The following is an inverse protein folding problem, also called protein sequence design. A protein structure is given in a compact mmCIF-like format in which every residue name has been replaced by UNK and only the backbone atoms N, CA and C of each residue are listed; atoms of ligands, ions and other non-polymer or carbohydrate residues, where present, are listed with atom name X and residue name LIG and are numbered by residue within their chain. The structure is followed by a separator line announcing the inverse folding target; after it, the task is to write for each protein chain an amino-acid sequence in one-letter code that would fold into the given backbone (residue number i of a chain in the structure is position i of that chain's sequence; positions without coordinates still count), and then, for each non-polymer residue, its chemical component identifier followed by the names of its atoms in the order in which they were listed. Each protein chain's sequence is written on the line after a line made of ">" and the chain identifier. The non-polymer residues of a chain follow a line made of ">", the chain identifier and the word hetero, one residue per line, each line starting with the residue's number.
data_IF_923485839290
#
_entry.id   IF_923485839290
#
_cell.length_a   1.000
_cell.length_b   1.000
_cell.length_c   1.000
_cell.angle_alpha   90.00
_cell.angle_beta   90.00
_cell.angle_gamma   90.00
#
_symmetry.space_group_name_H-M   'P 1'
#
loop_
_entity.id
_entity.type
_entity.pdbx_description
1 polymer ?
#
# COMPACT_ATOMS: atom_id res chain seq x y z
N UNK A 1 -13.97 42.20 -62.80
CA UNK A 1 -15.18 42.40 -61.14
C UNK A 1 -15.20 41.31 -60.92
N UNK A 2 -14.27 41.40 -59.60
CA UNK A 2 -14.35 39.73 -59.12
C UNK A 2 -15.18 39.99 -57.73
N UNK A 3 -15.90 39.18 -57.58
CA UNK A 3 -16.38 39.13 -56.57
C UNK A 3 -16.22 38.20 -55.27
N UNK A 4 -15.63 38.28 -54.37
CA UNK A 4 -15.77 37.74 -53.25
C UNK A 4 -16.05 36.70 -52.59
N UNK A 5 -15.91 35.78 -52.26
CA UNK A 5 -16.68 34.81 -51.80
C UNK A 5 -17.04 34.63 -49.94
N UNK A 6 -18.12 35.34 -49.55
CA UNK A 6 -18.36 35.39 -48.16
C UNK A 6 -18.27 34.20 -47.45
N UNK A 7 -17.02 34.39 -46.47
CA UNK A 7 -17.33 33.25 -44.91
C UNK A 7 -18.21 32.79 -44.45
N UNK A 8 -18.65 31.79 -44.34
CA UNK A 8 -19.49 31.09 -43.58
C UNK A 8 -19.77 31.78 -41.91
N UNK A 9 -20.49 32.19 -41.46
CA UNK A 9 -20.80 32.45 -40.30
C UNK A 9 -20.99 31.56 -39.40
N UNK A 10 -20.00 30.75 -38.55
CA UNK A 10 -20.24 29.45 -37.56
C UNK A 10 -21.38 29.82 -36.50
N UNK A 11 -22.44 28.91 -36.48
CA UNK A 11 -23.44 28.99 -35.57
C UNK A 11 -22.95 29.51 -34.24
N UNK A 12 -22.72 30.59 -33.47
CA UNK A 12 -22.68 30.49 -31.88
C UNK A 12 -23.02 29.82 -30.87
N UNK A 13 -23.54 28.17 -30.57
CA UNK A 13 -23.72 27.35 -30.39
C UNK A 13 -23.63 27.59 -28.79
N UNK A 14 -24.60 27.69 -28.32
CA UNK A 14 -24.78 28.39 -26.45
C UNK A 14 -23.75 27.60 -25.59
N UNK A 15 -22.78 28.64 -25.35
CA UNK A 15 -21.79 28.52 -24.04
C UNK A 15 -22.75 28.28 -22.60
N UNK A 16 -23.90 28.37 -23.26
CA UNK A 16 -24.68 28.10 -20.98
C UNK A 16 -24.72 26.76 -21.30
N UNK A 17 -24.85 25.81 -22.15
CA UNK A 17 -25.02 24.24 -21.72
C UNK A 17 -23.66 23.68 -20.60
N UNK A 18 -22.51 24.35 -21.27
CA UNK A 18 -21.13 23.80 -20.15
C UNK A 18 -21.66 24.29 -19.14
N UNK A 19 -21.36 24.86 -18.62
CA UNK A 19 -22.18 25.74 -17.11
C UNK A 19 -22.66 24.56 -16.11
N UNK A 20 -24.24 24.50 -17.14
CA UNK A 20 -25.24 23.52 -16.65
C UNK A 20 -24.36 21.86 -16.08
N UNK A 21 -23.63 21.66 -16.85
CA UNK A 21 -23.11 20.17 -17.12
C UNK A 21 -22.10 20.52 -16.08
N UNK A 22 -21.07 21.52 -15.72
CA UNK A 22 -20.06 21.85 -14.60
C UNK A 22 -21.04 21.41 -13.57
N UNK A 23 -22.07 22.42 -12.93
CA UNK A 23 -22.79 22.34 -11.93
C UNK A 23 -23.26 21.20 -11.12
N UNK A 24 -23.96 20.34 -12.48
CA UNK A 24 -23.96 18.30 -12.22
C UNK A 24 -23.29 18.09 -11.72
N UNK A 25 -22.24 17.87 -12.06
CA UNK A 25 -20.45 17.32 -12.16
C UNK A 25 -20.58 17.97 -10.73
N UNK A 26 -20.30 19.22 -10.43
CA UNK A 26 -20.01 19.79 -8.80
C UNK A 26 -20.54 19.13 -8.06
N UNK A 27 -22.13 19.18 -7.99
CA UNK A 27 -22.83 18.23 -7.09
C UNK A 27 -22.90 16.97 -6.69
N UNK A 28 -22.44 16.05 -8.24
CA UNK A 28 -22.35 14.55 -7.44
C UNK A 28 -20.98 14.86 -6.93
N UNK A 29 -19.67 15.44 -7.34
CA UNK A 29 -19.25 15.06 -5.96
C UNK A 29 -18.99 15.51 -4.63
N UNK A 30 -19.73 16.72 -4.68
CA UNK A 30 -20.07 17.05 -2.81
C UNK A 30 -21.01 15.84 -2.42
N UNK A 31 -22.01 15.33 -3.19
CA UNK A 31 -22.59 14.27 -2.68
C UNK A 31 -21.91 12.89 -2.19
N UNK A 32 -21.16 12.36 -3.05
CA UNK A 32 -19.68 11.63 -3.13
C UNK A 32 -19.22 11.52 -1.62
N UNK A 33 -18.40 12.79 -1.51
CA UNK A 33 -17.60 12.94 -0.80
C UNK A 33 -18.69 12.93 0.72
N UNK A 34 -19.43 13.47 1.08
CA UNK A 34 -20.77 13.68 1.87
C UNK A 34 -21.06 12.15 2.87
N UNK A 35 -21.19 11.29 1.20
CA UNK A 35 -21.67 9.91 1.87
C UNK A 35 -19.69 8.89 2.44
N UNK A 36 -19.09 9.07 2.06
CA UNK A 36 -17.43 8.59 2.60
C UNK A 36 -17.82 9.10 3.79
N UNK A 37 -17.59 10.44 3.98
CA UNK A 37 -17.65 10.77 5.50
C UNK A 37 -18.72 10.23 6.51
N UNK A 38 -19.69 10.05 6.03
CA UNK A 38 -20.87 9.40 6.73
C UNK A 38 -20.49 7.95 6.75
N UNK A 39 -19.87 6.76 5.82
CA UNK A 39 -19.53 5.69 6.16
C UNK A 39 -18.16 5.36 6.98
N UNK A 40 -17.53 6.63 6.94
CA UNK A 40 -16.22 6.56 7.80
C UNK A 40 -16.77 6.90 9.25
N UNK A 41 -17.91 7.87 9.76
CA UNK A 41 -18.65 8.03 11.05
C UNK A 41 -18.80 6.77 11.54
N UNK A 42 -19.60 5.71 10.70
CA UNK A 42 -20.21 4.15 11.37
C UNK A 42 -19.08 3.57 11.66
N UNK A 43 -17.48 3.47 10.57
CA UNK A 43 -17.06 2.45 11.51
C UNK A 43 -16.43 3.04 12.70
N UNK A 44 -15.83 3.78 12.59
CA UNK A 44 -15.48 4.39 14.20
C UNK A 44 -16.33 4.24 15.60
N UNK A 45 -17.65 4.47 14.91
CA UNK A 45 -18.52 4.28 16.18
C UNK A 45 -18.59 2.40 16.76
N UNK A 46 -18.34 2.22 15.40
CA UNK A 46 -19.04 0.62 15.57
C UNK A 46 -17.05 -0.18 16.68
N UNK A 47 -16.24 0.48 16.20
CA UNK A 47 -15.09 -0.01 16.88
C UNK A 47 -14.87 1.14 18.79
N UNK A 48 -15.40 2.12 18.63
CA UNK A 48 -15.41 2.77 20.15
C UNK A 48 -16.40 1.54 21.15
N UNK A 49 -17.50 1.11 20.96
CA UNK A 49 -17.99 0.33 21.39
C UNK A 49 -17.52 -1.37 21.34
N UNK A 50 -16.21 -1.27 21.42
CA UNK A 50 -15.34 -2.92 21.77
C UNK A 50 -15.76 -2.73 23.22
N UNK A 51 -15.67 -3.27 23.94
CA UNK A 51 -15.83 -3.45 25.34
C UNK A 51 -13.78 -3.86 25.76
N UNK A 52 -13.44 -3.39 26.21
CA UNK A 52 -11.85 -3.79 26.83
C UNK A 52 -11.93 -5.02 26.99
N UNK A 53 -10.89 -6.49 27.03
CA UNK A 53 -10.44 -7.08 27.77
C UNK A 53 -10.19 -7.13 29.50
N UNK A 54 -11.32 -7.36 30.11
CA UNK A 54 -11.18 -7.28 31.29
C UNK A 54 -9.90 -8.42 31.64
N UNK A 55 -8.72 -8.09 31.99
CA UNK A 55 -7.77 -8.74 32.53
C UNK A 55 -8.23 -9.07 33.73
N UNK A 56 -8.15 -10.24 34.38
CA UNK A 56 -8.50 -11.19 35.49
C UNK A 56 -6.94 -11.09 36.14
N UNK A 57 -6.75 -11.14 37.18
CA UNK A 57 -5.31 -11.47 37.82
C UNK A 57 -5.42 -12.41 38.37
N UNK A 58 -4.36 -13.87 38.03
CA UNK A 58 -5.05 -14.93 38.97
C UNK A 58 -3.27 -15.47 38.87
N UNK A 59 -2.99 -15.44 40.12
CA UNK A 59 -2.14 -16.19 41.31
C UNK A 59 -1.13 -16.81 40.17
N UNK A 60 0.34 -16.19 40.38
CA UNK A 60 1.93 -16.97 41.34
C UNK A 60 2.14 -18.71 40.69
N UNK A 61 2.75 -18.62 39.93
CA UNK A 61 4.23 -19.64 39.91
C UNK A 61 5.00 -18.83 39.90
N UNK A 62 5.76 -18.96 41.01
CA UNK A 62 7.20 -18.43 41.17
C UNK A 62 7.74 -19.17 40.42
N UNK A 63 8.86 -18.76 39.01
CA UNK A 63 9.81 -19.31 38.43
C UNK A 63 10.57 -18.34 38.13
N UNK A 64 11.81 -18.35 38.74
CA UNK A 64 12.77 -17.25 38.33
C UNK A 64 13.43 -16.84 36.81
N UNK A 65 12.16 -15.93 35.86
CA UNK A 65 12.83 -14.98 34.97
C UNK A 65 13.54 -13.75 35.06
N UNK A 66 15.08 -13.96 34.29
CA UNK A 66 15.40 -12.67 34.59
C UNK A 66 14.47 -11.11 34.38
N UNK A 67 14.16 -10.34 34.97
CA UNK A 67 13.87 -8.80 35.13
C UNK A 67 14.03 -8.42 33.46
N UNK A 68 12.79 -7.89 32.75
CA UNK A 68 13.44 -7.41 31.37
C UNK A 68 14.14 -6.30 31.53
N UNK A 69 15.32 -6.62 31.53
CA UNK A 69 16.04 -4.86 31.30
C UNK A 69 15.44 -4.34 30.28
N UNK A 70 15.15 -2.70 30.68
CA UNK A 70 15.09 -2.23 29.18
C UNK A 70 16.22 -1.95 28.22
N UNK A 71 15.56 -3.54 27.42
CA UNK A 71 16.62 -2.85 26.02
C UNK A 71 16.75 -1.77 25.39
N UNK A 72 17.65 -0.44 26.21
CA UNK A 72 17.53 0.78 25.33
C UNK A 72 18.36 0.37 23.58
N UNK A 73 17.93 -0.97 23.14
CA UNK A 73 18.64 -1.27 22.08
C UNK A 73 18.27 0.29 21.28
N UNK A 74 19.06 0.74 20.41
CA UNK A 74 18.85 1.95 19.79
C UNK A 74 18.81 1.07 18.27
N UNK A 75 18.64 -0.29 17.88
CA UNK A 75 18.43 -0.82 16.82
C UNK A 75 17.25 -0.91 16.17
N UNK A 76 16.95 -0.28 15.20
CA UNK A 76 14.89 -0.86 14.70
C UNK A 76 14.99 -2.07 14.56
N UNK A 77 14.07 -2.14 15.31
CA UNK A 77 13.50 -3.80 15.60
C UNK A 77 13.54 -4.35 13.92
N UNK A 78 13.92 -5.45 13.74
CA UNK A 78 13.60 -5.95 12.01
C UNK A 78 11.37 -5.72 12.03
N UNK A 79 11.09 -5.27 11.13
CA UNK A 79 9.52 -5.34 10.58
C UNK A 79 8.81 -7.09 11.15
N UNK A 80 8.00 -7.11 11.54
CA UNK A 80 7.00 -8.59 11.96
C UNK A 80 6.22 -8.36 10.60
N UNK A 81 6.73 -9.52 10.00
CA UNK A 81 6.39 -9.98 8.26
C UNK A 81 5.04 -11.32 8.99
N UNK A 82 3.77 -10.92 8.40
CA UNK A 82 2.78 -12.23 7.89
C UNK A 82 2.38 -12.46 7.15
N UNK A 83 2.23 -13.93 7.12
CA UNK A 83 1.58 -14.50 6.02
C UNK A 83 0.24 -15.03 6.17
N UNK A 84 -1.02 -14.32 5.63
CA UNK A 84 -2.22 -14.20 5.57
C UNK A 84 -2.68 -15.64 4.30
N UNK A 85 -3.21 -16.61 4.78
CA UNK A 85 -3.82 -17.88 5.34
C UNK A 85 -2.54 -17.80 6.53
N UNK A 86 -2.45 -18.19 7.61
CA UNK A 86 -0.74 -18.71 8.29
C UNK A 86 -0.59 -19.79 7.64
N UNK A 87 0.79 -19.93 6.85
CA UNK A 87 0.84 -21.15 5.79
C UNK A 87 1.65 -22.34 6.64
N UNK A 88 1.03 -22.97 6.61
CA UNK A 88 1.47 -24.43 7.15
C UNK A 88 1.72 -25.77 6.04
N UNK A 89 3.10 -25.41 5.56
CA UNK A 89 3.15 -26.70 4.93
C UNK A 89 4.45 -26.17 3.61
N UNK A 90 5.73 -27.03 3.48
CA UNK A 90 7.06 -27.16 2.85
C UNK A 90 6.69 -26.64 1.55
N UNK A 91 5.52 -27.04 1.17
CA UNK A 91 5.42 -26.53 -0.25
C UNK A 91 5.37 -24.86 -0.71
N UNK A 92 5.15 -24.11 0.58
CA UNK A 92 4.98 -22.55 1.04
C UNK A 92 6.37 -21.88 0.71
N UNK A 93 7.46 -22.79 1.16
CA UNK A 93 8.76 -22.56 1.12
C UNK A 93 9.70 -22.08 0.26
N UNK A 94 9.32 -22.63 -0.82
CA UNK A 94 10.16 -21.78 -1.88
C UNK A 94 9.18 -20.42 -2.36
N UNK A 95 7.84 -20.61 -2.31
CA UNK A 95 6.84 -19.34 -2.49
C UNK A 95 7.35 -18.22 -1.18
N UNK A 96 7.26 -18.53 -0.40
CA UNK A 96 7.81 -17.58 0.78
C UNK A 96 9.25 -17.16 0.41
N UNK A 97 10.59 -18.04 0.11
CA UNK A 97 11.49 -17.38 -0.46
C UNK A 97 11.46 -17.05 -1.36
N UNK A 98 10.94 -16.76 -2.72
CA UNK A 98 10.72 -15.96 -3.50
C UNK A 98 9.49 -14.34 -2.97
N UNK A 99 9.17 -14.73 -2.48
CA UNK A 99 7.93 -13.03 -1.47
C UNK A 99 9.04 -12.41 -1.09
N UNK A 100 9.92 -13.20 -0.13
CA UNK A 100 10.73 -12.66 0.86
C UNK A 100 11.45 -12.15 -0.02
N UNK A 101 12.41 -12.30 -0.99
CA UNK A 101 13.88 -12.28 -2.33
C UNK A 101 12.96 -10.72 -3.01
N UNK A 102 11.72 -10.86 -3.44
CA UNK A 102 11.73 -10.25 -4.52
C UNK A 102 10.48 -9.42 -4.10
N UNK A 103 9.88 -9.17 -2.81
CA UNK A 103 9.23 -8.20 -2.12
C UNK A 103 9.54 -7.85 -0.96
N UNK A 104 9.66 -8.65 -0.01
CA UNK A 104 10.06 -8.39 1.76
C UNK A 104 10.99 -7.64 1.89
N UNK A 105 12.19 -7.96 1.30
CA UNK A 105 13.42 -7.60 1.17
C UNK A 105 13.44 -6.27 0.95
N UNK A 106 13.82 -6.30 -0.45
CA UNK A 106 13.61 -4.82 -0.77
C UNK A 106 12.39 -3.62 -0.76
N UNK A 107 11.09 -4.16 -0.25
CA UNK A 107 10.54 -3.10 -0.16
C UNK A 107 11.08 -2.58 2.18
N UNK A 108 11.75 -3.61 2.58
CA UNK A 108 12.25 -2.92 3.83
C UNK A 108 13.38 -1.98 3.44
N UNK A 109 14.61 -2.82 2.85
CA UNK A 109 16.16 -1.73 2.45
C UNK A 109 15.33 -0.14 1.83
N UNK A 110 14.32 -0.17 1.13
CA UNK A 110 14.37 0.86 0.46
C UNK A 110 13.52 1.62 1.40
N UNK A 111 12.76 1.25 2.34
CA UNK A 111 12.31 2.47 3.01
C UNK A 111 13.06 2.87 4.55
N UNK A 112 14.08 1.53 4.56
CA UNK A 112 15.24 1.51 5.89
C UNK A 112 16.31 2.88 5.32
N UNK A 113 16.96 2.66 3.87
CA UNK A 113 18.10 3.61 3.54
C UNK A 113 17.80 4.11 1.87
N UNK A 114 16.48 4.49 1.43
CA UNK A 114 16.07 5.42 0.19
C UNK A 114 15.15 6.46 0.32
N UNK A 115 14.08 6.08 1.52
CA UNK A 115 13.22 7.04 1.74
C UNK A 115 13.41 7.92 3.60
N UNK A 116 14.81 7.83 3.41
CA UNK A 116 15.27 8.66 4.95
C UNK A 116 15.44 7.98 5.57
N UNK A 117 15.02 6.59 6.09
CA UNK A 117 14.42 5.97 7.16
C UNK A 117 13.09 6.54 7.58
N UNK A 118 12.84 7.87 7.04
CA UNK A 118 11.91 8.97 8.03
C UNK A 118 10.78 7.93 8.93
N UNK A 119 10.40 6.38 8.56
CA UNK A 119 9.59 5.86 8.39
C UNK A 119 9.63 4.57 8.24
N UNK A 120 10.41 3.90 9.12
CA UNK A 120 10.79 2.64 8.43
C UNK A 120 9.09 1.72 8.98
N UNK A 121 9.20 0.83 8.38
CA UNK A 121 8.31 -0.50 8.41
C UNK A 121 8.22 -0.76 9.91
N UNK A 122 7.35 -1.19 10.66
CA UNK A 122 6.71 -1.96 11.83
C UNK A 122 6.47 -3.14 11.65
N UNK A 123 5.19 -3.17 10.26
CA UNK A 123 4.70 -4.60 10.46
C UNK A 123 4.45 -4.90 8.62
N UNK A 124 5.02 -5.75 8.26
CA UNK A 124 4.55 -6.17 6.66
C UNK A 124 3.35 -7.40 6.64
N UNK A 125 2.22 -7.62 6.15
CA UNK A 125 1.07 -8.26 5.97
C UNK A 125 1.00 -9.10 4.68
N UNK A 126 1.16 -10.11 4.40
CA UNK A 126 0.98 -10.37 2.81
C UNK A 126 0.01 -11.32 2.74
N UNK A 127 -1.18 -10.85 2.05
CA UNK A 127 -2.41 -11.44 2.03
C UNK A 127 -2.51 -12.61 0.82
N UNK A 128 -2.96 -13.69 0.94
CA UNK A 128 -3.13 -14.26 -0.84
C UNK A 128 -4.86 -13.51 -1.11
N UNK A 129 -4.54 -13.77 -2.40
CA UNK A 129 -5.89 -12.90 -3.28
C UNK A 129 -6.82 -14.41 -2.91
N UNK A 130 -7.90 -14.23 -2.35
CA UNK A 130 -9.32 -15.20 -2.71
C UNK A 130 -9.49 -15.22 -3.53
N UNK A 131 -10.12 -14.26 -4.39
CA UNK A 131 -10.58 -14.10 -5.85
C UNK A 131 -9.50 -14.53 -6.82
N UNK A 132 -10.28 -16.30 -7.03
CA UNK A 132 -9.23 -16.91 -8.32
C UNK A 132 -9.20 -16.45 -9.76
N UNK A 133 -9.81 -15.15 -10.29
CA UNK A 133 -9.90 -14.98 -11.19
C UNK A 133 -9.04 -13.42 -11.05
N UNK A 134 -8.47 -13.31 -10.38
CA UNK A 134 -7.01 -12.17 -10.10
C UNK A 134 -6.21 -13.12 -9.62
N UNK A 135 -5.89 -13.88 -8.57
CA UNK A 135 -5.23 -14.62 -8.14
C UNK A 135 -4.22 -14.82 -9.25
N UNK A 136 -4.40 -15.08 -10.72
CA UNK A 136 -3.78 -15.66 -11.77
C UNK A 136 -2.50 -14.20 -11.89
N UNK A 137 -2.90 -13.43 -12.15
CA UNK A 137 -2.65 -12.07 -12.17
C UNK A 137 -1.89 -11.15 -10.87
N UNK A 138 -2.77 -11.08 -9.79
CA UNK A 138 -2.62 -10.60 -8.30
C UNK A 138 -2.52 -11.67 -7.75
N UNK A 139 -1.65 -12.70 -7.11
CA UNK A 139 -1.78 -13.58 -6.33
C UNK A 139 -1.90 -13.46 -4.94
N UNK A 140 -1.37 -11.88 -4.68
CA UNK A 140 -0.70 -11.98 -3.44
C UNK A 140 -1.18 -10.32 -3.62
N UNK A 141 -1.10 -9.95 -2.16
CA UNK A 141 -1.11 -8.18 -1.72
C UNK A 141 -0.46 -8.11 -0.50
N UNK A 142 0.33 -6.79 -0.57
CA UNK A 142 1.41 -6.52 0.82
C UNK A 142 0.93 -5.15 1.23
N UNK A 143 0.77 -5.58 2.86
CA UNK A 143 0.17 -4.20 3.50
C UNK A 143 1.41 -4.02 4.68
N UNK A 144 1.94 -2.79 4.39
CA UNK A 144 2.93 -2.13 5.07
C UNK A 144 2.01 -1.24 6.05
N UNK A 145 2.84 -1.69 7.06
CA UNK A 145 2.37 -0.75 8.24
C UNK A 145 3.54 -0.06 8.78
N UNK A 146 3.53 1.62 8.72
CA UNK A 146 4.51 2.33 8.75
C UNK A 146 4.83 2.73 10.28
N UNK A 147 6.09 3.24 10.72
CA UNK A 147 6.66 3.75 12.37
C UNK A 147 5.66 4.89 12.36
N UNK A 148 5.00 5.68 11.56
CA UNK A 148 4.00 6.65 11.76
C UNK A 148 2.80 6.51 11.67
N UNK A 149 2.48 5.12 11.77
CA UNK A 149 1.47 4.98 11.89
C UNK A 149 0.41 4.78 10.10
N UNK A 150 1.44 5.13 9.67
CA UNK A 150 0.89 5.16 7.86
C UNK A 150 0.59 3.68 7.03
N UNK A 151 0.08 3.56 6.19
CA UNK A 151 -0.29 1.74 5.45
C UNK A 151 0.09 2.31 4.41
N UNK A 152 0.93 1.41 3.80
CA UNK A 152 0.90 1.07 2.60
C UNK A 152 0.79 -0.27 2.26
N UNK A 153 -0.27 -0.16 1.02
CA UNK A 153 -0.75 -1.07 0.55
C UNK A 153 -0.89 -1.23 -1.12
N UNK A 154 -0.06 -2.85 -1.57
CA UNK A 154 -0.05 -2.74 -3.03
C UNK A 154 -0.38 -4.31 -3.58
N UNK A 155 -0.85 -4.44 -4.64
CA UNK A 155 -1.31 -6.12 -5.52
C UNK A 155 0.34 -5.93 -6.11
N UNK A 156 0.51 -7.48 -5.49
CA UNK A 156 1.86 -8.22 -6.31
C UNK A 156 1.41 -9.05 -7.67
N UNK A 157 2.45 -8.04 -8.85
CA UNK A 157 2.10 -9.14 -10.08
C UNK A 157 3.41 -9.93 -10.14
N UNK A 158 1.57 -11.22 -11.09
CA UNK A 158 2.60 -12.53 -11.52
C UNK A 158 2.24 -12.16 -12.67
N UNK A 159 3.23 -12.60 -13.94
CA UNK A 159 3.72 -12.82 -15.13
C UNK A 159 4.23 -14.39 -15.69
N UNK A 160 3.33 -15.33 -16.53
CA UNK A 160 3.67 -16.28 -16.90
C UNK A 160 4.01 -17.18 -15.44
N UNK A 161 3.22 -17.16 -14.34
CA UNK A 161 3.47 -17.55 -12.98
C UNK A 161 4.73 -17.26 -11.94
N UNK A 162 5.80 -16.15 -12.70
CA UNK A 162 6.35 -15.64 -12.02
C UNK A 162 6.55 -14.52 -11.05
N UNK A 163 6.43 -14.70 -10.07
CA UNK A 163 6.21 -13.12 -9.34
C UNK A 163 7.49 -12.08 -9.63
N UNK A 164 6.28 -11.07 -10.20
CA UNK A 164 7.20 -9.92 -10.49
C UNK A 164 8.28 -9.26 -8.77
N UNK A 165 9.09 -8.48 -9.62
CA UNK A 165 10.04 -7.74 -8.33
C UNK A 165 9.04 -6.58 -8.03
N UNK A 166 9.05 -6.23 -6.53
CA UNK A 166 8.24 -5.01 -5.85
C UNK A 166 8.84 -3.97 -6.39
N UNK A 167 8.27 -2.77 -6.66
CA UNK A 167 9.01 -1.61 -6.82
C UNK A 167 7.94 -0.67 -5.89
N UNK A 168 8.96 0.59 -5.96
CA UNK A 168 8.58 2.07 -5.32
C UNK A 168 7.51 2.59 -6.16
N UNK A 169 6.67 2.99 -5.76
CA UNK A 169 5.48 4.43 -5.96
C UNK A 169 6.39 5.70 -6.10
N UNK A 170 6.80 6.34 -7.28
CA UNK A 170 7.00 7.22 -6.96
C UNK A 170 6.62 8.37 -8.09
N UNK A 171 6.40 9.69 -7.97
CA UNK A 171 5.95 10.27 -9.05
C UNK A 171 6.73 11.02 -10.08
N UNK A 172 7.17 10.62 -10.41
CA UNK A 172 8.77 10.43 -11.66
C UNK A 172 9.47 9.24 -11.10
N UNK A 173 11.24 9.51 -11.39
CA UNK A 173 11.96 8.69 -11.13
C UNK A 173 12.02 8.11 -9.54
N UNK A 174 12.35 6.97 -8.75
CA UNK A 174 12.63 6.99 -8.12
C UNK A 174 14.16 6.97 -7.48
N UNK A 175 14.12 7.74 -6.47
CA UNK A 175 15.48 8.04 -6.20
C UNK A 175 16.08 6.89 -5.17
N UNK A 176 16.90 6.33 -5.36
CA UNK A 176 17.63 4.93 -4.75
C UNK A 176 19.33 5.28 -4.40
N UNK A 177 19.55 5.01 -3.19
CA UNK A 177 21.05 4.67 -2.65
C UNK A 177 22.12 4.06 -3.63
N UNK A 178 23.43 4.27 -3.70
CA UNK A 178 23.94 3.37 -4.17
C UNK A 178 24.42 1.55 -3.91
N UNK A 179 23.75 1.48 -2.37
CA UNK A 179 23.80 0.40 -1.99
C UNK A 179 22.33 -0.82 -2.41
N UNK A 180 21.39 0.17 -2.10
CA UNK A 180 19.98 -0.13 -2.95
C UNK A 180 19.84 -0.84 -4.52
N UNK A 181 20.43 -0.11 -5.12
CA UNK A 181 21.02 0.02 -7.02
C UNK A 181 22.09 -1.13 -6.84
N UNK A 182 22.82 -1.46 -6.48
CA UNK A 182 23.60 -2.41 -6.32
C UNK A 182 22.95 -4.21 -6.16
N UNK A 183 22.14 -3.79 -4.84
CA UNK A 183 21.64 -5.10 -4.53
C UNK A 183 20.06 -5.45 -5.23
N UNK A 184 19.78 -4.77 -5.76
CA UNK A 184 18.19 -4.91 -6.68
C UNK A 184 18.16 -4.30 -7.73
N UNK A 185 18.97 -4.44 -8.84
CA UNK A 185 19.26 -3.66 -10.38
C UNK A 185 18.05 -3.89 -11.00
N UNK A 186 17.21 -4.97 -10.50
CA UNK A 186 16.55 -5.01 -11.35
C UNK A 186 15.35 -4.11 -11.31
N UNK A 187 14.82 -3.88 -9.89
CA UNK A 187 13.85 -2.45 -9.80
C UNK A 187 13.96 -1.69 -10.20
N UNK A 188 15.41 -0.85 -10.38
CA UNK A 188 16.04 0.12 -10.92
C UNK A 188 15.81 0.27 -11.96
N UNK A 189 16.02 -0.59 -13.02
CA UNK A 189 15.88 -1.00 -14.37
C UNK A 189 14.27 -0.76 -15.05
N UNK A 190 13.50 -0.86 -13.65
CA UNK A 190 11.80 -0.95 -14.14
C UNK A 190 11.30 0.59 -14.03
N UNK A 191 11.64 1.01 -12.65
CA UNK A 191 11.26 2.51 -12.38
C UNK A 191 11.88 3.57 -13.12
N UNK A 192 13.10 3.13 -13.29
CA UNK A 192 13.51 4.49 -13.79
C UNK A 192 14.16 3.67 -15.52
N UNK A 193 13.24 3.67 -16.64
CA UNK A 193 13.66 3.72 -17.77
C UNK A 193 14.07 4.86 -19.07
#
# INVERSE_FOLDING_TARGET
>A
MDVQPIPPVLPKKSFTWIWVILFLISTGIAGWLYYQKQQLKQQIALIAETPSPQVSPSTTILNSSPSPTPSNSSFPQPPVVVFEPPLSSDQYTAQRAEIKQKVVDPFIDYYQYVAGGEYPPVSLLIQQQSNESIKAQYPYTILGIMSNGGTHGEALIQTNGILSWWTPTCMGPCDYSEEFKQKYPQIVSITNP
#
